data_IF_749926910378
#
_entry.id   IF_749926910378
#
_cell.length_a   1.000
_cell.length_b   1.000
_cell.length_c   1.000
_cell.angle_alpha   90.00
_cell.angle_beta   90.00
_cell.angle_gamma   90.00
#
_symmetry.space_group_name_H-M   'P 1'
#
loop_
_entity.id
_entity.type
_entity.pdbx_description
1 polymer ?
#
# COMPACT_ATOMS: atom_id res chain seq x y z
N UNK A 1 -52.32 15.82 37.73
CA UNK A 1 -51.36 16.85 38.24
C UNK A 1 -51.13 17.69 36.97
N UNK A 2 -51.33 17.81 35.88
CA UNK A 2 -50.24 19.11 35.70
C UNK A 2 -48.91 19.03 35.35
N UNK A 3 -48.52 19.90 33.76
CA UNK A 3 -49.23 20.47 32.82
C UNK A 3 -48.94 20.61 31.57
N UNK A 4 -48.88 20.93 30.67
CA UNK A 4 -48.70 20.98 29.28
C UNK A 4 -47.65 21.23 28.38
N UNK A 5 -47.59 21.09 27.30
CA UNK A 5 -46.38 20.92 26.44
C UNK A 5 -46.18 22.67 25.76
N UNK A 6 -44.65 23.21 25.93
CA UNK A 6 -44.69 24.24 24.76
C UNK A 6 -44.81 23.82 23.31
N UNK A 7 -45.71 25.06 22.70
CA UNK A 7 -45.99 25.20 21.46
C UNK A 7 -44.68 26.11 20.41
N UNK A 8 -44.52 25.77 19.39
CA UNK A 8 -44.44 26.47 18.52
C UNK A 8 -43.77 28.03 18.53
N UNK A 9 -42.50 27.71 17.44
CA UNK A 9 -42.78 28.90 16.31
C UNK A 9 -41.56 28.81 15.01
N UNK A 10 -42.22 28.20 14.57
CA UNK A 10 -41.45 28.28 13.22
C UNK A 10 -41.72 29.60 12.56
N UNK A 11 -40.08 30.66 12.51
CA UNK A 11 -40.13 31.30 11.51
C UNK A 11 -39.29 30.98 9.98
N UNK A 12 -40.12 30.89 9.55
CA UNK A 12 -40.22 30.94 7.76
C UNK A 12 -39.75 32.38 7.44
N UNK A 13 -38.49 32.69 7.37
CA UNK A 13 -38.32 34.10 6.65
C UNK A 13 -38.06 33.71 5.10
N UNK A 14 -39.34 33.86 4.02
CA UNK A 14 -39.20 34.23 2.81
C UNK A 14 -39.45 35.37 2.43
N UNK A 15 -38.20 36.18 1.56
CA UNK A 15 -38.75 37.33 0.92
C UNK A 15 -38.53 37.17 -0.14
N UNK A 16 -39.81 37.70 -0.99
CA UNK A 16 -39.43 37.85 -2.48
C UNK A 16 -40.12 39.00 -2.86
N UNK A 17 -39.42 40.21 -3.62
CA UNK A 17 -39.77 41.43 -4.12
C UNK A 17 -39.28 41.42 -5.59
N UNK A 18 -39.70 42.29 -6.34
CA UNK A 18 -40.31 41.09 -7.99
C UNK A 18 -39.14 41.99 -8.69
N UNK A 19 -39.38 40.89 -9.82
CA UNK A 19 -38.62 41.36 -11.27
C UNK A 19 -40.26 42.06 -11.81
N UNK A 20 -40.16 43.20 -12.75
CA UNK A 20 -40.85 43.76 -13.72
C UNK A 20 -39.83 43.75 -15.15
N UNK A 21 -41.24 43.10 -16.38
CA UNK A 21 -39.94 42.93 -17.42
C UNK A 21 -41.01 43.67 -18.56
N UNK A 22 -40.86 44.28 -19.60
CA UNK A 22 -41.53 44.61 -20.56
C UNK A 22 -40.26 44.56 -21.80
N UNK A 23 -40.46 43.61 -22.60
CA UNK A 23 -40.36 43.81 -24.15
C UNK A 23 -39.64 44.45 -24.74
N UNK A 24 -39.42 44.04 -26.03
CA UNK A 24 -39.56 43.04 -27.69
C UNK A 24 -38.58 43.02 -28.45
N UNK A 25 -38.46 42.31 -29.10
CA UNK A 25 -38.06 41.72 -30.47
C UNK A 25 -36.59 41.17 -31.18
N UNK A 26 -37.00 39.86 -31.61
CA UNK A 26 -36.11 39.27 -32.31
C UNK A 26 -35.91 39.80 -33.15
N UNK A 27 -34.84 39.26 -33.99
CA UNK A 27 -34.44 39.38 -35.16
C UNK A 27 -33.06 38.48 -35.50
N UNK A 28 -32.88 37.46 -36.05
CA UNK A 28 -31.64 37.42 -37.47
C UNK A 28 -30.11 36.33 -36.62
N UNK A 29 -30.20 35.01 -37.10
CA UNK A 29 -29.00 34.86 -37.73
C UNK A 29 -28.24 35.54 -38.91
N UNK A 30 -26.72 35.81 -38.45
CA UNK A 30 -25.78 35.95 -39.61
C UNK A 30 -24.85 35.56 -39.11
N UNK A 31 -23.92 34.94 -39.78
CA UNK A 31 -22.28 35.00 -39.59
C UNK A 31 -21.65 36.41 -40.36
N UNK A 32 -21.36 37.12 -39.76
CA UNK A 32 -20.76 38.87 -39.97
C UNK A 32 -19.28 38.67 -40.17
N UNK A 33 -18.48 38.89 -40.96
CA UNK A 33 -16.89 39.06 -41.21
C UNK A 33 -16.02 40.40 -40.68
N UNK A 34 -14.67 39.75 -39.99
CA UNK A 34 -13.98 40.96 -40.07
C UNK A 34 -14.19 41.76 -40.52
N UNK A 35 -15.05 43.59 -40.00
CA UNK A 35 -14.76 44.78 -40.54
C UNK A 35 -13.54 45.29 -39.69
N UNK A 36 -12.46 45.60 -40.53
CA UNK A 36 -11.35 46.74 -40.24
C UNK A 36 -12.13 47.59 -40.07
N UNK A 37 -12.19 48.85 -38.98
CA UNK A 37 -12.85 50.00 -39.07
C UNK A 37 -11.87 50.94 -39.36
N UNK A 38 -11.75 51.41 -40.42
CA UNK A 38 -10.62 52.41 -41.13
C UNK A 38 -11.38 54.14 -40.51
N UNK A 39 -10.34 54.27 -39.11
CA UNK A 39 -10.93 55.68 -38.77
C UNK A 39 -10.21 56.57 -39.82
N UNK A 40 -10.88 57.35 -40.14
CA UNK A 40 -10.53 58.53 -40.96
C UNK A 40 -9.69 59.70 -39.94
N UNK A 41 -8.87 59.92 -40.08
CA UNK A 41 -7.85 61.36 -39.79
C UNK A 41 -8.32 62.25 -40.19
N UNK A 42 -8.56 63.86 -39.68
CA UNK A 42 -8.33 65.16 -40.52
C UNK A 42 -7.04 65.54 -41.02
N UNK A 43 -6.95 66.36 -42.39
CA UNK A 43 -5.81 66.03 -43.47
C UNK A 43 -5.21 68.07 -42.49
N UNK A 44 -4.04 67.59 -42.37
CA UNK A 44 -3.04 68.80 -42.58
C UNK A 44 -1.73 68.44 -42.16
N UNK A 45 -0.54 69.28 -42.41
CA UNK A 45 -0.64 70.28 -43.95
C UNK A 45 0.89 69.41 -44.80
N UNK A 46 0.38 69.96 -45.93
CA UNK A 46 1.39 69.17 -46.99
C UNK A 46 2.48 70.07 -47.57
N UNK A 47 3.59 69.45 -47.82
CA UNK A 47 4.86 69.32 -48.95
C UNK A 47 5.91 69.90 -48.21
N UNK A 48 7.20 68.86 -48.36
CA UNK A 48 8.53 69.30 -48.28
C UNK A 48 9.62 68.55 -47.73
N UNK A 49 9.98 67.37 -47.76
CA UNK A 49 11.07 66.75 -47.73
C UNK A 49 10.99 65.20 -47.87
N UNK A 50 12.32 64.66 -48.35
CA UNK A 50 12.45 63.20 -48.55
C UNK A 50 11.59 62.19 -47.18
N UNK A 51 10.86 61.64 -47.33
CA UNK A 51 10.04 61.02 -46.50
C UNK A 51 10.92 60.21 -46.05
N UNK A 52 11.26 59.25 -44.99
CA UNK A 52 12.12 58.91 -44.39
C UNK A 52 10.82 57.14 -44.93
N UNK A 53 11.22 56.19 -45.27
CA UNK A 53 10.58 54.99 -45.43
C UNK A 53 10.67 54.61 -43.49
N UNK A 54 9.32 54.62 -43.17
CA UNK A 54 9.05 54.18 -41.64
C UNK A 54 7.65 54.51 -41.70
N UNK A 55 7.40 54.48 -40.36
CA UNK A 55 6.02 54.50 -39.21
C UNK A 55 6.51 56.21 -38.74
N UNK A 56 5.34 56.69 -38.58
CA UNK A 56 5.33 57.43 -37.52
C UNK A 56 3.97 57.16 -36.71
N UNK A 57 4.78 57.74 -35.23
CA UNK A 57 3.14 57.16 -34.62
C UNK A 57 3.69 58.69 -32.82
N UNK A 58 2.75 59.43 -32.61
CA UNK A 58 2.72 60.34 -31.59
C UNK A 58 4.19 61.27 -31.42
N UNK A 59 4.16 61.60 -33.28
CA UNK A 59 5.57 62.32 -33.33
C UNK A 59 6.90 61.91 -33.41
N UNK A 60 7.44 60.28 -33.09
CA UNK A 60 8.28 59.95 -32.86
C UNK A 60 8.15 59.06 -34.69
N UNK A 61 9.14 59.01 -35.07
CA UNK A 61 9.59 58.13 -36.35
C UNK A 61 9.93 56.63 -35.93
N UNK A 62 9.56 55.73 -36.63
CA UNK A 62 9.91 54.20 -36.04
C UNK A 62 10.61 53.15 -37.84
N UNK A 63 11.46 53.04 -37.82
CA UNK A 63 11.86 52.24 -39.25
C UNK A 63 11.22 51.11 -38.90
N UNK A 64 11.04 50.75 -40.52
CA UNK A 64 10.13 49.57 -41.26
C UNK A 64 10.99 48.02 -39.98
N UNK A 65 10.30 47.38 -39.84
CA UNK A 65 10.40 46.31 -38.79
C UNK A 65 10.44 46.90 -37.07
N UNK A 66 10.54 47.40 -37.31
CA UNK A 66 11.13 48.58 -35.27
C UNK A 66 9.54 48.06 -35.36
N UNK A 67 9.69 47.83 -33.28
CA UNK A 67 8.72 47.29 -32.60
C UNK A 67 9.07 48.62 -31.20
N UNK A 68 7.95 48.65 -30.90
CA UNK A 68 7.67 49.43 -29.61
C UNK A 68 6.79 49.34 -28.91
N UNK A 69 6.80 49.77 -27.71
CA UNK A 69 6.03 49.53 -26.67
C UNK A 69 4.91 51.06 -26.40
N UNK A 70 3.78 50.50 -26.76
CA UNK A 70 2.76 51.42 -26.61
C UNK A 70 1.37 51.53 -25.78
N UNK A 71 1.08 52.08 -24.65
CA UNK A 71 -0.23 51.87 -23.93
C UNK A 71 -1.32 52.52 -23.90
N UNK A 72 -2.66 51.66 -24.50
CA UNK A 72 -3.52 51.71 -24.73
C UNK A 72 -4.69 51.39 -23.61
N UNK A 73 -5.29 52.42 -22.97
CA UNK A 73 -6.12 51.80 -21.90
C UNK A 73 -5.43 50.99 -20.70
N UNK A 74 -4.88 52.10 -20.41
CA UNK A 74 -3.74 51.17 -18.68
C UNK A 74 -2.86 49.75 -20.15
N UNK A 75 -3.09 49.08 -20.82
CA UNK A 75 -2.63 47.82 -21.41
C UNK A 75 -1.49 48.53 -22.27
N UNK A 76 -0.60 47.66 -22.01
CA UNK A 76 0.74 47.86 -22.56
C UNK A 76 0.49 46.72 -24.51
N UNK A 77 0.47 47.53 -25.47
CA UNK A 77 0.77 46.97 -27.13
C UNK A 77 2.02 47.22 -27.39
N UNK A 78 2.29 46.37 -28.11
CA UNK A 78 3.70 45.75 -28.99
C UNK A 78 2.98 46.50 -30.28
N UNK A 79 3.72 47.59 -30.57
CA UNK A 79 3.48 47.80 -32.14
C UNK A 79 4.64 47.76 -32.91
N UNK A 80 4.28 47.11 -33.94
CA UNK A 80 5.08 46.79 -35.28
C UNK A 80 5.20 47.87 -36.25
N UNK A 81 6.11 48.46 -36.84
CA UNK A 81 5.94 48.85 -37.94
C UNK A 81 6.40 48.11 -39.65
N UNK A 82 5.16 48.69 -40.40
CA UNK A 82 5.28 47.52 -41.92
C UNK A 82 6.03 48.79 -43.14
N UNK A 83 6.17 50.02 -42.95
CA UNK A 83 6.20 50.75 -43.67
C UNK A 83 5.55 51.53 -43.58
N UNK A 84 5.75 53.16 -44.48
CA UNK A 84 4.45 53.97 -45.07
C UNK A 84 3.75 54.03 -45.62
N UNK A 85 4.18 53.25 -46.16
CA UNK A 85 2.50 52.78 -47.57
C UNK A 85 1.43 51.31 -46.45
N UNK A 86 1.70 51.07 -45.23
CA UNK A 86 0.92 49.97 -44.72
C UNK A 86 0.90 49.86 -43.57
N UNK A 87 1.53 51.39 -42.79
CA UNK A 87 1.35 51.86 -41.52
C UNK A 87 1.64 50.83 -40.27
N UNK A 88 1.73 50.99 -38.66
CA UNK A 88 1.94 50.24 -37.90
C UNK A 88 0.81 49.10 -37.46
N UNK A 89 0.92 48.04 -36.73
CA UNK A 89 -0.19 47.17 -36.34
C UNK A 89 0.27 47.04 -34.56
N UNK A 90 -0.82 46.97 -33.56
CA UNK A 90 -0.15 47.23 -32.42
C UNK A 90 -1.38 45.62 -32.14
N UNK A 91 -0.12 44.97 -31.18
CA UNK A 91 -1.08 43.94 -30.43
C UNK A 91 -0.60 43.69 -28.88
N UNK A 92 -1.65 43.37 -28.19
CA UNK A 92 -1.31 43.60 -27.05
C UNK A 92 -0.77 42.57 -26.39
N UNK A 93 0.32 42.98 -25.75
CA UNK A 93 1.29 42.25 -25.18
C UNK A 93 0.59 41.35 -24.20
N UNK A 94 1.50 40.05 -24.43
CA UNK A 94 1.23 39.02 -23.65
C UNK A 94 1.07 39.39 -22.01
N UNK A 95 0.26 39.42 -21.12
CA UNK A 95 0.75 39.33 -19.88
C UNK A 95 1.71 38.57 -19.39
N UNK A 96 2.60 38.51 -18.34
CA UNK A 96 3.53 37.81 -17.96
C UNK A 96 3.03 36.44 -17.12
N UNK A 97 3.34 35.37 -17.73
CA UNK A 97 2.51 33.83 -16.92
C UNK A 97 2.62 34.15 -15.29
N UNK A 98 1.49 34.26 -15.03
CA UNK A 98 1.17 34.77 -13.40
C UNK A 98 2.58 32.98 -12.86
N UNK A 99 3.04 33.39 -11.95
CA UNK A 99 4.00 32.20 -11.56
C UNK A 99 3.56 32.77 -9.81
N UNK A 100 3.76 31.38 -9.00
CA UNK A 100 4.70 31.20 -7.83
C UNK A 100 5.99 31.59 -7.35
N UNK A 101 6.19 31.72 -6.48
CA UNK A 101 7.42 31.59 -6.08
C UNK A 101 7.80 31.26 -4.43
N UNK A 102 8.08 29.94 -4.36
CA UNK A 102 7.82 29.26 -3.16
C UNK A 102 9.71 29.78 -2.34
N UNK A 103 9.11 30.87 -1.27
CA UNK A 103 10.63 30.61 -0.53
C UNK A 103 10.99 29.80 0.23
N UNK A 104 10.32 28.38 0.42
CA UNK A 104 10.75 27.16 1.21
C UNK A 104 11.53 26.50 0.34
N UNK A 105 11.35 26.20 -0.89
CA UNK A 105 12.07 25.35 -1.92
C UNK A 105 13.14 25.76 -2.72
N UNK A 106 12.86 27.39 -3.09
CA UNK A 106 13.60 28.47 -3.93
C UNK A 106 13.00 28.05 -5.19
N UNK A 107 11.65 27.69 -5.63
CA UNK A 107 11.39 26.87 -7.09
C UNK A 107 10.16 27.67 -7.12
N UNK A 108 10.16 28.08 -8.19
CA UNK A 108 8.81 28.98 -9.13
C UNK A 108 8.66 27.87 -9.84
N UNK A 109 6.49 28.07 -9.32
CA UNK A 109 5.73 27.39 -9.87
C UNK A 109 4.57 27.90 -11.15
N UNK A 110 3.96 27.34 -11.61
CA UNK A 110 2.88 27.63 -12.71
C UNK A 110 1.95 27.85 -12.04
N UNK A 111 0.85 28.85 -11.90
CA UNK A 111 -0.57 28.66 -12.10
C UNK A 111 -1.09 27.49 -12.12
N UNK A 112 -1.91 26.39 -11.16
CA UNK A 112 -2.51 25.50 -10.85
C UNK A 112 -1.13 24.51 -10.89
N UNK A 113 -0.14 24.57 -10.69
CA UNK A 113 0.93 23.18 -10.44
C UNK A 113 0.85 23.15 -8.68
N UNK A 114 0.49 21.62 -8.90
CA UNK A 114 0.91 21.05 -7.47
C UNK A 114 1.87 20.56 -7.04
N UNK A 115 2.20 20.93 -5.96
CA UNK A 115 4.01 19.98 -5.47
C UNK A 115 4.07 19.43 -3.87
N UNK A 116 4.71 18.82 -3.73
CA UNK A 116 4.93 18.55 -2.24
C UNK A 116 6.38 18.89 -1.65
N UNK A 117 5.61 19.98 -0.40
CA UNK A 117 6.61 20.52 0.68
C UNK A 117 7.00 19.82 1.96
N UNK A 118 8.20 19.01 2.09
CA UNK A 118 8.65 19.09 3.48
C UNK A 118 8.83 20.05 4.73
N UNK A 119 8.00 19.89 5.50
CA UNK A 119 8.16 21.22 6.62
C UNK A 119 8.01 20.86 7.91
N UNK A 120 8.57 21.03 8.86
CA UNK A 120 8.51 20.37 10.32
C UNK A 120 8.12 18.79 10.53
N UNK A 121 8.61 18.10 9.84
CA UNK A 121 8.74 16.68 9.33
C UNK A 121 7.18 15.90 9.48
N UNK A 122 6.33 17.34 8.10
CA UNK A 122 5.23 17.15 7.57
C UNK A 122 5.58 16.99 6.03
N UNK A 123 4.97 16.57 5.24
CA UNK A 123 4.74 16.72 3.79
C UNK A 123 3.35 17.35 3.69
N UNK A 124 3.24 18.73 2.95
CA UNK A 124 2.34 19.46 3.31
C UNK A 124 2.00 19.57 1.52
N UNK A 125 1.07 19.58 1.13
CA UNK A 125 0.34 19.35 -0.24
C UNK A 125 0.03 21.40 -1.01
N UNK A 126 1.08 21.34 -1.92
CA UNK A 126 0.71 22.86 -1.87
C UNK A 126 0.31 22.98 -3.33
N UNK A 127 -0.19 23.76 -3.89
CA UNK A 127 -0.53 24.61 -4.94
C UNK A 127 -0.25 25.94 -5.19
N UNK A 128 0.05 26.83 -6.45
CA UNK A 128 0.41 27.52 -6.88
C UNK A 128 -1.34 28.31 -7.27
N UNK A 129 -1.75 29.50 -6.73
CA UNK A 129 -3.63 30.08 -6.88
C UNK A 129 -2.76 30.93 -8.12
N UNK A 130 -1.86 31.81 -8.26
CA UNK A 130 -1.77 32.86 -8.98
C UNK A 130 -2.77 34.07 -8.48
N UNK A 131 -2.97 34.13 -7.41
CA UNK A 131 -4.03 35.16 -7.22
C UNK A 131 -3.91 36.96 -7.79
N UNK A 132 -3.11 36.81 -9.02
CA UNK A 132 -2.37 38.45 -8.79
C UNK A 132 -1.28 38.30 -7.81
N UNK A 133 -0.43 38.05 -7.34
CA UNK A 133 0.45 37.98 -6.68
C UNK A 133 1.05 36.75 -6.63
N UNK A 134 1.27 35.63 -7.19
CA UNK A 134 1.88 34.54 -6.64
C UNK A 134 1.23 33.64 -5.43
N UNK A 135 0.19 33.75 -5.63
CA UNK A 135 -0.54 33.14 -3.86
C UNK A 135 -0.10 31.67 -4.00
N UNK A 136 0.56 30.88 -3.28
CA UNK A 136 0.40 29.32 -2.76
C UNK A 136 -0.41 29.35 -1.86
N UNK A 137 -0.91 27.85 -1.40
CA UNK A 137 -1.91 27.28 -0.65
C UNK A 137 -1.46 25.99 -0.79
N UNK A 138 -1.06 25.58 0.97
CA UNK A 138 -0.64 24.11 1.10
C UNK A 138 -1.59 24.23 1.71
N UNK A 139 -1.88 22.54 2.31
CA UNK A 139 -2.57 21.88 3.20
C UNK A 139 -1.86 20.40 3.47
N UNK A 140 -2.25 20.32 4.79
CA UNK A 140 -1.82 18.96 5.32
C UNK A 140 -2.90 17.83 5.39
N UNK A 141 -4.20 18.61 5.01
CA UNK A 141 -5.33 17.67 5.51
C UNK A 141 -5.67 16.26 4.30
N UNK A 142 -5.26 16.17 3.16
CA UNK A 142 -5.05 14.89 2.45
C UNK A 142 -3.76 13.94 2.72
N UNK A 143 -3.17 14.38 3.95
CA UNK A 143 -2.60 13.25 4.42
C UNK A 143 -2.92 12.67 5.41
N UNK A 144 -2.12 11.67 5.93
CA UNK A 144 -2.17 10.72 7.15
C UNK A 144 -0.97 11.63 7.75
N UNK A 145 -0.47 11.79 9.07
CA UNK A 145 0.81 11.51 10.05
C UNK A 145 1.10 10.70 11.07
N UNK A 146 1.93 10.17 10.74
CA UNK A 146 2.57 9.19 12.03
C UNK A 146 3.97 9.39 11.86
N UNK A 147 4.58 9.03 13.64
CA UNK A 147 5.96 8.98 13.65
C UNK A 147 7.12 10.11 12.79
N UNK A 148 6.52 11.11 12.37
CA UNK A 148 7.35 11.77 11.33
C UNK A 148 7.38 11.56 9.86
N UNK A 149 6.42 9.94 9.75
CA UNK A 149 5.64 9.92 8.04
C UNK A 149 4.92 10.52 7.73
N UNK A 150 4.59 11.18 6.96
CA UNK A 150 3.34 11.34 5.86
C UNK A 150 3.17 10.64 4.84
N UNK A 151 1.73 10.17 4.98
CA UNK A 151 0.96 8.93 3.83
C UNK A 151 0.32 9.74 3.07
N UNK A 152 -0.27 9.37 1.88
CA UNK A 152 -1.12 9.78 0.94
C UNK A 152 -2.34 9.01 1.25
N UNK A 153 -3.68 9.49 1.05
CA UNK A 153 -4.79 8.18 0.97
C UNK A 153 -4.07 6.98 -0.26
N UNK A 154 -4.96 6.37 1.12
CA UNK A 154 -4.61 4.73 0.52
C UNK A 154 -3.29 4.22 0.37
N UNK A 155 -2.23 4.75 1.18
CA UNK A 155 -0.84 4.48 1.61
C UNK A 155 -0.75 3.49 2.59
N UNK A 156 -0.46 2.54 2.95
CA UNK A 156 -0.27 1.45 3.73
C UNK A 156 1.19 1.36 4.98
N UNK A 157 1.07 1.20 5.94
CA UNK A 157 2.53 1.16 6.15
C UNK A 157 2.23 -0.16 7.50
N UNK A 158 3.23 -0.41 7.62
CA UNK A 158 3.59 -1.56 9.08
C UNK A 158 4.27 -0.84 10.35
N UNK A 159 3.12 -0.90 11.38
CA UNK A 159 3.93 -0.11 12.49
C UNK A 159 3.81 -1.67 13.92
N UNK A 160 4.75 -1.60 14.84
CA UNK A 160 4.67 -2.64 15.71
C UNK A 160 3.11 -1.96 16.77
N UNK A 161 2.21 -2.90 17.55
CA UNK A 161 1.79 -1.97 18.30
C UNK A 161 2.07 -1.75 20.03
N UNK A 162 1.87 -0.81 20.35
CA UNK A 162 2.31 -0.14 21.29
C UNK A 162 2.51 -0.83 22.30
N UNK A 163 1.63 -2.03 22.74
CA UNK A 163 1.76 -2.75 24.28
C UNK A 163 2.01 -4.61 23.72
N UNK A 164 2.02 -4.56 22.12
CA UNK A 164 1.97 -6.22 22.18
C UNK A 164 2.99 -6.52 21.16
N UNK A 165 4.04 -7.24 21.43
CA UNK A 165 4.95 -7.59 20.24
C UNK A 165 4.54 -8.22 18.68
N UNK A 166 3.36 -7.74 18.34
CA UNK A 166 2.61 -7.84 17.46
C UNK A 166 2.92 -6.92 16.11
N UNK A 167 2.76 -7.30 15.04
CA UNK A 167 2.95 -5.97 13.86
C UNK A 167 1.52 -5.56 13.64
N UNK A 168 0.93 -4.17 13.13
CA UNK A 168 -0.32 -3.64 12.30
C UNK A 168 0.25 -3.64 11.31
N UNK A 169 -0.67 -3.36 10.49
CA UNK A 169 -0.82 -2.89 8.74
C UNK A 169 -2.10 -1.83 8.97
N UNK A 170 -1.20 -0.36 8.57
CA UNK A 170 -2.07 0.58 8.88
C UNK A 170 -2.64 0.88 7.02
N UNK A 171 -3.48 1.93 7.13
CA UNK A 171 -3.90 2.56 5.62
C UNK A 171 -4.12 4.00 6.18
N UNK A 172 -4.19 5.14 5.22
CA UNK A 172 -4.39 6.31 5.35
C UNK A 172 -5.98 6.31 4.42
N UNK A 173 -6.58 7.24 5.24
CA UNK A 173 -8.13 7.77 5.29
C UNK A 173 -8.58 8.87 4.19
N UNK A 174 -7.82 9.73 5.38
CA UNK A 174 -7.21 10.93 5.45
C UNK A 174 -8.83 11.69 4.84
N UNK A 175 -10.08 11.32 5.66
CA UNK A 175 -11.35 11.74 6.07
C UNK A 175 -10.95 13.19 6.57
N UNK A 176 -10.76 14.59 5.35
CA UNK A 176 -10.55 15.99 5.88
C UNK A 176 -9.58 16.01 7.16
N UNK A 177 -9.42 15.00 8.09
CA UNK A 177 -8.22 15.55 9.05
C UNK A 177 -7.36 14.40 8.99
N UNK A 178 -6.75 13.84 7.99
CA UNK A 178 -5.72 13.03 8.05
C UNK A 178 -5.54 11.57 8.97
N UNK A 179 -7.37 11.05 8.95
CA UNK A 179 -7.35 9.57 9.74
C UNK A 179 -7.01 8.29 8.96
N UNK A 180 -6.95 8.04 9.71
CA UNK A 180 -5.58 6.61 9.53
C UNK A 180 -6.00 5.39 10.68
N UNK A 181 -6.34 4.35 10.20
CA UNK A 181 -6.53 3.01 10.80
C UNK A 181 -6.05 2.00 11.06
N UNK A 182 -5.56 0.74 11.53
CA UNK A 182 -4.78 -0.65 11.63
C UNK A 182 -5.49 -1.95 11.41
N UNK A 183 -5.23 -3.00 11.36
CA UNK A 183 -5.30 -3.80 11.64
C UNK A 183 -4.34 -4.73 12.14
N UNK A 184 -4.55 -5.89 12.97
CA UNK A 184 -3.29 -6.85 13.51
C UNK A 184 -2.60 -7.63 11.91
N UNK A 185 -1.29 -7.67 12.05
CA UNK A 185 -0.68 -9.00 11.27
C UNK A 185 -0.43 -9.67 11.79
N UNK A 186 -0.70 -11.01 11.03
CA UNK A 186 0.02 -12.38 11.46
C UNK A 186 0.95 -12.83 10.71
N UNK A 187 2.17 -12.37 10.84
CA UNK A 187 2.98 -13.14 9.68
C UNK A 187 3.12 -14.79 9.59
N UNK A 188 3.19 -15.44 10.78
CA UNK A 188 3.25 -16.45 10.69
C UNK A 188 2.14 -17.51 11.55
N UNK A 189 1.75 -18.43 11.85
CA UNK A 189 0.39 -19.32 12.63
C UNK A 189 1.79 -20.40 13.38
N UNK A 190 1.42 -20.37 14.56
CA UNK A 190 2.03 -21.25 15.82
C UNK A 190 0.88 -22.63 16.10
N UNK A 191 1.59 -23.46 15.32
CA UNK A 191 0.88 -24.80 15.19
C UNK A 191 1.19 -25.18 16.54
N UNK A 192 0.51 -25.03 17.77
CA UNK A 192 0.63 -25.84 19.51
C UNK A 192 0.88 -27.31 19.55
N UNK A 193 0.24 -27.96 18.56
CA UNK A 193 0.25 -29.51 18.31
C UNK A 193 1.96 -29.80 17.91
N UNK A 194 2.26 -29.47 17.23
CA UNK A 194 3.34 -29.29 16.59
C UNK A 194 4.83 -28.54 16.79
N UNK A 195 4.14 -27.68 17.61
CA UNK A 195 5.56 -26.66 18.54
C UNK A 195 6.23 -25.96 17.56
N UNK A 196 5.78 -25.85 16.24
CA UNK A 196 6.30 -25.24 15.12
C UNK A 196 5.15 -23.84 14.32
N UNK A 197 6.33 -23.23 13.52
CA UNK A 197 5.71 -21.90 13.39
C UNK A 197 5.97 -22.12 11.75
N UNK A 198 4.44 -21.84 11.29
CA UNK A 198 4.43 -21.71 9.75
C UNK A 198 3.98 -20.15 9.21
N UNK A 199 4.65 -20.18 7.95
CA UNK A 199 4.74 -18.86 7.02
C UNK A 199 2.94 -19.04 6.97
N UNK A 200 2.32 -17.48 6.54
CA UNK A 200 1.14 -17.41 5.76
C UNK A 200 1.73 -17.92 4.55
N UNK A 201 0.12 -18.47 3.69
CA UNK A 201 0.39 -19.72 2.78
C UNK A 201 0.88 -20.94 2.69
N UNK A 202 2.03 -20.78 3.86
CA UNK A 202 2.22 -22.55 4.20
C UNK A 202 1.42 -23.87 4.48
N UNK A 203 1.17 -24.88 3.76
CA UNK A 203 0.40 -25.76 3.88
C UNK A 203 1.22 -27.22 4.89
N UNK A 204 0.64 -28.14 5.30
CA UNK A 204 1.39 -28.81 6.22
C UNK A 204 0.30 -30.46 6.70
N UNK A 205 0.67 -31.59 6.67
CA UNK A 205 0.06 -32.50 7.08
C UNK A 205 0.35 -32.48 9.25
N UNK A 206 -1.10 -33.16 9.45
CA UNK A 206 -0.70 -33.48 10.69
C UNK A 206 -1.68 -34.43 11.27
N UNK A 207 -1.34 -35.32 12.61
CA UNK A 207 -2.05 -36.21 13.11
C UNK A 207 -3.31 -35.68 13.80
N UNK A 208 -4.83 -35.42 13.70
CA UNK A 208 -6.13 -34.98 14.46
C UNK A 208 -6.37 -35.70 15.66
N UNK A 209 -6.38 -35.50 16.95
CA UNK A 209 -6.78 -36.99 17.54
C UNK A 209 -6.12 -38.31 17.39
N UNK A 210 -4.70 -37.87 17.12
CA UNK A 210 -3.69 -38.91 16.69
C UNK A 210 -3.92 -40.06 16.08
N UNK A 211 -4.99 -40.25 15.01
CA UNK A 211 -4.94 -41.06 13.60
C UNK A 211 -5.49 -40.40 12.48
N UNK A 212 -6.51 -39.65 12.72
CA UNK A 212 -6.65 -38.56 11.44
C UNK A 212 -5.90 -37.98 11.34
N UNK A 213 -5.90 -38.39 9.48
CA UNK A 213 -4.66 -37.01 9.25
C UNK A 213 -5.37 -36.24 8.20
N UNK A 214 -5.09 -34.61 8.50
CA UNK A 214 -5.82 -33.63 7.99
C UNK A 214 -4.84 -32.45 7.63
N UNK A 215 -4.42 -32.16 6.22
CA UNK A 215 -3.94 -31.06 6.03
C UNK A 215 -4.13 -29.34 6.25
N UNK A 216 -3.31 -29.09 7.09
CA UNK A 216 -3.54 -27.48 7.83
C UNK A 216 -2.71 -26.61 6.43
N UNK A 217 -3.73 -25.42 6.42
CA UNK A 217 -2.72 -23.83 6.07
C UNK A 217 -3.01 -22.81 7.23
N UNK A 218 -1.96 -22.09 6.82
CA UNK A 218 -1.88 -20.78 7.93
C UNK A 218 -2.36 -20.00 6.88
N UNK A 219 -3.27 -19.21 7.46
CA UNK A 219 -4.03 -18.13 6.33
C UNK A 219 -3.48 -16.61 7.52
N UNK A 220 -3.11 -16.54 8.39
CA UNK A 220 -2.56 -15.65 8.72
C UNK A 220 -3.39 -14.41 8.94
N UNK A 221 -4.96 -14.28 9.03
CA UNK A 221 -6.00 -13.22 9.28
C UNK A 221 -5.72 -12.28 10.40
N UNK A 222 -4.49 -11.58 10.62
CA UNK A 222 -4.20 -10.56 11.76
C UNK A 222 -3.76 -11.73 13.08
N UNK A 223 -4.31 -12.99 13.62
CA UNK A 223 -4.63 -13.71 14.53
C UNK A 223 -3.45 -15.10 14.71
N UNK A 224 -3.10 -15.18 13.27
CA UNK A 224 -2.25 -16.53 13.18
C UNK A 224 -3.25 -17.72 12.82
N UNK A 225 -4.52 -17.34 11.97
CA UNK A 225 -5.37 -18.98 12.33
C UNK A 225 -4.88 -19.75 11.05
N UNK A 226 -4.81 -20.63 11.43
CA UNK A 226 -4.84 -22.11 10.86
C UNK A 226 -6.17 -22.38 10.61
N UNK A 227 -5.91 -23.35 9.41
CA UNK A 227 -7.58 -24.06 9.22
C UNK A 227 -6.90 -25.18 8.63
N UNK A 228 -8.04 -26.34 8.83
CA UNK A 228 -7.10 -27.99 8.71
C UNK A 228 -8.47 -28.32 7.73
N UNK A 229 -7.98 -29.20 6.39
CA UNK A 229 -8.90 -30.48 6.15
C UNK A 229 -8.82 -31.88 5.50
N UNK A 230 -9.56 -32.71 5.67
CA UNK A 230 -9.44 -33.89 5.34
C UNK A 230 -9.19 -34.34 4.00
N UNK A 231 -9.85 -33.48 3.38
CA UNK A 231 -10.09 -33.46 1.94
C UNK A 231 -9.15 -34.48 0.76
N UNK A 232 -7.85 -34.40 0.67
CA UNK A 232 -6.98 -35.31 0.43
C UNK A 232 -6.99 -36.97 1.14
N UNK A 233 -7.43 -37.03 2.20
CA UNK A 233 -7.46 -38.35 2.96
C UNK A 233 -8.56 -39.04 3.39
N UNK A 234 -8.53 -40.26 3.06
CA UNK A 234 -10.16 -41.35 3.66
C UNK A 234 -9.35 -42.23 5.28
N UNK A 235 -10.17 -40.97 6.35
CA UNK A 235 -9.72 -41.83 7.61
C UNK A 235 -10.94 -42.70 7.94
N UNK A 236 -10.37 -43.62 7.83
CA UNK A 236 -11.29 -44.82 8.66
C UNK A 236 -11.37 -44.88 10.19
N UNK A 237 -12.47 -45.17 10.63
CA UNK A 237 -13.27 -44.61 11.67
C UNK A 237 -12.72 -45.90 12.69
N UNK A 238 -13.16 -46.84 11.88
CA UNK A 238 -13.09 -48.85 11.69
C UNK A 238 -11.80 -49.05 12.38
N UNK A 239 -10.68 -48.68 11.36
CA UNK A 239 -9.19 -48.46 11.81
C UNK A 239 -8.13 -47.70 12.25
N UNK A 240 -8.91 -46.84 12.90
CA UNK A 240 -8.66 -45.70 13.18
C UNK A 240 -6.95 -45.65 12.56
N UNK A 241 -7.13 -45.09 11.14
CA UNK A 241 -6.05 -45.43 10.22
C UNK A 241 -6.26 -44.20 9.27
N UNK A 242 -5.45 -43.63 8.35
CA UNK A 242 -5.79 -42.72 7.57
C UNK A 242 -4.61 -42.65 6.53
N UNK A 243 -5.46 -42.95 5.00
CA UNK A 243 -5.03 -43.56 4.06
C UNK A 243 -5.22 -42.51 2.58
N UNK A 244 -4.20 -42.60 1.60
CA UNK A 244 -4.10 -41.86 0.74
C UNK A 244 -5.05 -42.13 -0.37
N UNK A 245 -4.94 -40.88 -1.04
CA UNK A 245 -6.01 -41.26 -2.26
C UNK A 245 -5.32 -42.51 -3.56
N UNK A 246 -6.12 -43.82 -3.87
CA UNK A 246 -5.66 -44.95 -4.37
C UNK A 246 -5.00 -45.97 -3.61
N UNK A 247 -5.17 -45.90 -1.80
CA UNK A 247 -4.58 -46.62 -1.09
C UNK A 247 -5.94 -47.56 -0.77
N UNK A 248 -5.60 -48.91 -1.07
CA UNK A 248 -6.15 -49.90 -0.36
C UNK A 248 -5.99 -50.67 0.62
N UNK A 249 -7.09 -50.97 1.52
CA UNK A 249 -7.00 -51.58 2.86
C UNK A 249 -7.75 -53.12 2.97
N UNK A 250 -8.17 -53.55 4.05
CA UNK A 250 -8.44 -55.00 4.35
C UNK A 250 -9.42 -54.44 5.57
N UNK A 251 -10.14 -54.24 6.18
CA UNK A 251 -11.22 -54.19 7.31
C UNK A 251 -12.48 -55.64 7.18
N UNK A 252 -12.78 -55.87 9.04
CA UNK A 252 -13.52 -56.13 8.94
C UNK A 252 -15.26 -55.51 9.59
N UNK A 253 -16.00 -55.87 8.87
CA UNK A 253 -17.78 -55.62 9.51
C UNK A 253 -17.66 -56.06 10.29
N UNK A 254 -18.70 -55.61 10.91
CA UNK A 254 -19.57 -55.49 12.06
C UNK A 254 -19.98 -57.00 12.45
N UNK A 255 -19.92 -57.88 11.51
CA UNK A 255 -19.90 -59.05 11.14
C UNK A 255 -19.37 -60.23 10.98
N UNK A 256 -17.84 -59.55 11.30
CA UNK A 256 -16.73 -60.24 11.08
C UNK A 256 -16.52 -60.38 9.51
N UNK A 257 -16.98 -59.91 8.83
CA UNK A 257 -16.36 -60.62 7.46
C UNK A 257 -15.13 -59.78 6.67
N UNK A 258 -14.58 -59.98 5.89
CA UNK A 258 -13.20 -59.11 5.92
C UNK A 258 -14.38 -58.77 3.94
N UNK A 259 -13.66 -57.10 4.43
CA UNK A 259 -14.02 -56.17 3.44
C UNK A 259 -12.41 -55.86 2.79
N UNK A 260 -12.29 -55.62 2.10
CA UNK A 260 -11.80 -54.62 0.79
C UNK A 260 -12.29 -53.37 0.27
N UNK A 261 -11.27 -52.71 1.10
CA UNK A 261 -11.64 -51.10 0.90
C UNK A 261 -10.69 -50.14 -0.29
N UNK A 262 -10.85 -49.17 -0.96
CA UNK A 262 -9.74 -47.74 -1.33
C UNK A 262 -10.25 -46.89 -1.24
N UNK A 263 -9.01 -46.20 -0.94
CA UNK A 263 -9.61 -44.98 -1.17
C UNK A 263 -10.04 -43.58 -2.50
N UNK A 264 -11.21 -43.32 -2.39
CA UNK A 264 -11.59 -42.91 -3.67
C UNK A 264 -11.00 -40.98 -3.94
N UNK A 265 -11.34 -40.70 -2.32
CA UNK A 265 -11.00 -39.18 -2.14
C UNK A 265 -12.13 -38.07 -2.49
N UNK A 266 -12.83 -38.24 -3.95
CA UNK A 266 -13.64 -37.38 -4.16
C UNK A 266 -13.93 -36.09 -3.56
N UNK A 267 -12.99 -35.53 -2.92
CA UNK A 267 -13.33 -33.99 -2.63
C UNK A 267 -13.54 -33.95 -1.18
N UNK A 268 -14.09 -34.91 -0.62
CA UNK A 268 -14.08 -34.95 0.79
C UNK A 268 -13.91 -36.61 1.21
N UNK A 269 -12.78 -36.83 0.93
CA UNK A 269 -12.25 -38.11 1.70
C UNK A 269 -13.12 -39.63 1.60
N UNK A 270 -13.60 -39.63 0.75
CA UNK A 270 -14.44 -40.87 0.06
C UNK A 270 -14.24 -42.05 -0.01
N UNK A 271 -14.39 -42.94 0.36
CA UNK A 271 -13.79 -45.00 0.34
C UNK A 271 -15.00 -45.60 -0.29
N UNK A 272 -14.01 -46.85 -1.02
CA UNK A 272 -15.57 -47.43 -0.93
C UNK A 272 -14.97 -48.77 -0.60
N UNK A 273 -15.61 -49.85 0.22
CA UNK A 273 -15.40 -51.08 0.43
C UNK A 273 -16.50 -51.95 0.05
N UNK A 274 -15.62 -53.06 -0.86
CA UNK A 274 -16.54 -54.94 -1.05
C UNK A 274 -16.08 -55.88 -0.27
N UNK A 275 -17.27 -56.81 -0.26
CA UNK A 275 -17.01 -57.94 0.42
C UNK A 275 -15.87 -58.77 -0.46
N UNK A 276 -15.21 -59.28 0.05
CA UNK A 276 -13.85 -60.27 -0.15
C UNK A 276 -14.74 -61.43 -0.18
N UNK A 277 -15.48 -61.91 -0.93
CA UNK A 277 -15.98 -63.28 -0.73
C UNK A 277 -14.76 -64.19 -1.38
N UNK A 278 -14.56 -65.09 -0.33
CA UNK A 278 -13.69 -66.69 -0.77
C UNK A 278 -14.34 -67.01 -1.82
N UNK A 279 -14.13 -67.08 -2.96
CA UNK A 279 -14.81 -68.11 -4.28
C UNK A 279 -14.69 -69.31 -3.30
N UNK A 280 -15.82 -70.00 -2.63
CA UNK A 280 -15.83 -71.22 -2.87
C UNK A 280 -16.38 -72.06 -3.75
N UNK A 281 -15.98 -72.52 -4.64
CA UNK A 281 -15.84 -73.46 -5.77
C UNK A 281 -15.72 -74.41 -5.46
N UNK A 282 -16.50 -75.30 -4.61
CA UNK A 282 -16.62 -76.84 -5.01
C UNK A 282 -15.91 -77.15 -6.34
N UNK A 283 -14.26 -77.66 -6.85
CA UNK A 283 -14.68 -78.31 -7.74
C UNK A 283 -12.79 -79.36 -7.25
N UNK A 284 -13.46 -80.60 -7.40
CA UNK A 284 -12.36 -81.51 -7.49
C UNK A 284 -11.11 -81.25 -8.19
N UNK A 285 -10.05 -81.53 -7.81
CA UNK A 285 -8.53 -81.49 -8.49
C UNK A 285 -7.06 -81.24 -7.67
N UNK A 286 -6.85 -82.26 -7.46
CA UNK A 286 -5.53 -82.88 -7.07
C UNK A 286 -4.41 -81.56 -7.35
N UNK A 287 -3.69 -80.82 -6.66
CA UNK A 287 -2.29 -80.60 -6.96
C UNK A 287 -1.72 -79.35 -5.84
N UNK A 288 -0.48 -79.28 -5.34
CA UNK A 288 0.17 -78.70 -4.19
C UNK A 288 -0.45 -77.23 -4.44
N UNK A 289 -0.98 -77.29 -2.89
CA UNK A 289 -0.78 -75.79 -2.01
C UNK A 289 0.72 -75.12 -2.46
N UNK A 290 0.87 -73.97 -3.42
CA UNK A 290 2.50 -73.27 -2.97
C UNK A 290 1.55 -71.87 -1.93
N UNK A 291 2.40 -71.96 -0.45
CA UNK A 291 1.94 -71.28 0.62
C UNK A 291 2.50 -69.71 -0.08
N UNK A 292 1.46 -69.09 -0.45
CA UNK A 292 1.95 -67.23 -1.10
C UNK A 292 2.01 -67.08 0.66
N UNK A 293 3.71 -67.07 0.97
CA UNK A 293 3.99 -66.99 2.14
C UNK A 293 3.96 -64.97 2.35
N UNK A 294 3.09 -65.09 3.34
CA UNK A 294 2.40 -63.47 3.55
C UNK A 294 4.34 -62.63 3.70
N UNK A 295 4.00 -61.84 2.48
CA UNK A 295 5.24 -61.37 2.69
C UNK A 295 5.32 -59.89 3.64
N UNK A 296 5.32 -60.13 4.86
CA UNK A 296 5.71 -59.27 5.98
C UNK A 296 6.93 -58.25 5.44
N UNK A 297 6.55 -57.34 5.15
CA UNK A 297 7.23 -56.50 5.01
C UNK A 297 7.76 -55.66 6.06
N UNK A 298 8.83 -56.30 6.99
CA UNK A 298 9.43 -55.72 7.93
C UNK A 298 10.55 -54.88 7.40
N UNK A 299 10.30 -53.46 7.68
CA UNK A 299 11.51 -52.20 7.48
C UNK A 299 12.29 -52.61 7.94
N UNK A 300 13.63 -53.31 7.32
CA UNK A 300 14.98 -53.03 7.85
C UNK A 300 15.05 -51.67 8.57
N UNK A 301 15.63 -51.47 10.12
CA UNK A 301 16.04 -50.38 9.95
C UNK A 301 16.77 -49.76 9.15
N UNK A 302 16.67 -49.07 8.19
CA UNK A 302 17.51 -47.90 7.62
C UNK A 302 18.22 -46.97 8.39
N UNK A 303 19.89 -47.17 8.27
CA UNK A 303 20.31 -45.94 9.28
C UNK A 303 20.19 -44.91 8.81
N UNK A 304 19.31 -43.85 9.89
CA UNK A 304 18.94 -42.56 9.62
C UNK A 304 20.55 -41.76 8.79
N UNK A 305 19.89 -41.51 7.95
CA UNK A 305 21.02 -40.16 7.32
C UNK A 305 21.20 -39.43 8.48
N UNK A 306 21.83 -39.16 8.72
CA UNK A 306 22.94 -38.12 9.37
C UNK A 306 21.79 -36.99 9.44
N UNK A 307 21.37 -36.51 10.60
CA UNK A 307 20.52 -35.36 10.77
C UNK A 307 21.45 -34.14 10.42
N UNK A 308 21.63 -33.56 9.24
CA UNK A 308 22.36 -32.26 9.24
C UNK A 308 22.01 -31.45 9.13
N UNK A 309 21.48 -30.47 10.31
CA UNK A 309 21.45 -28.71 10.10
C UNK A 309 20.76 -28.57 11.38
N UNK A 310 20.61 -29.27 12.66
CA UNK A 310 19.61 -29.05 13.79
C UNK A 310 20.41 -28.97 14.62
N UNK A 311 20.22 -28.17 15.65
CA UNK A 311 21.07 -27.53 17.12
C UNK A 311 19.67 -27.68 17.97
N UNK A 312 20.40 -28.74 18.96
CA UNK A 312 19.39 -28.81 20.08
C UNK A 312 19.66 -28.18 21.15
N UNK A 313 19.30 -27.63 22.28
CA UNK A 313 19.46 -27.17 23.05
C UNK A 313 19.41 -27.85 24.88
N UNK A 314 20.17 -28.14 25.96
CA UNK A 314 19.82 -28.59 27.19
C UNK A 314 18.83 -28.57 27.86
N UNK A 315 17.57 -27.61 26.82
CA UNK A 315 16.35 -27.87 27.36
C UNK A 315 15.41 -28.01 26.40
N UNK A 316 16.10 -29.00 25.41
CA UNK A 316 15.79 -29.49 24.40
C UNK A 316 14.88 -29.06 23.05
N UNK A 317 15.16 -27.88 23.09
CA UNK A 317 14.81 -27.41 21.99
C UNK A 317 15.28 -27.16 20.87
N UNK A 318 15.18 -27.09 19.48
CA UNK A 318 15.42 -27.32 18.52
C UNK A 318 15.57 -26.27 17.52
N UNK A 319 16.46 -25.97 16.98
CA UNK A 319 17.02 -25.09 16.61
C UNK A 319 17.71 -25.29 14.89
N UNK A 320 16.87 -24.85 13.75
CA UNK A 320 17.81 -24.91 12.50
C UNK A 320 18.54 -24.38 12.03
N UNK A 321 19.83 -24.47 11.21
CA UNK A 321 20.98 -23.76 10.92
C UNK A 321 20.33 -22.40 10.74
N UNK A 322 21.42 -21.21 11.13
CA UNK A 322 21.15 -19.79 10.95
C UNK A 322 20.31 -19.57 12.45
N UNK A 323 19.40 -20.22 12.93
CA UNK A 323 19.01 -19.69 14.01
C UNK A 323 19.50 -19.02 15.16
N UNK A 324 18.87 -18.15 15.67
CA UNK A 324 19.88 -17.50 17.20
C UNK A 324 19.19 -17.56 18.36
N UNK A 325 19.78 -17.96 19.63
CA UNK A 325 18.92 -17.47 20.77
C UNK A 325 19.50 -17.31 21.91
N UNK A 326 18.73 -17.12 22.99
CA UNK A 326 19.82 -16.29 24.33
C UNK A 326 20.03 -17.47 25.26
N UNK A 327 21.35 -17.72 25.19
CA UNK A 327 21.67 -18.69 26.29
C UNK A 327 22.03 -17.87 27.58
N UNK A 328 21.29 -18.48 29.23
CA UNK A 328 21.98 -17.59 29.90
C UNK A 328 22.82 -18.81 30.66
N UNK A 329 24.12 -18.53 30.80
CA UNK A 329 25.25 -19.33 31.67
C UNK A 329 25.69 -18.60 32.86
N UNK A 330 25.44 -18.85 33.76
CA UNK A 330 25.46 -18.20 35.20
C UNK A 330 24.93 -16.93 35.20
N UNK A 331 25.98 -15.68 35.20
CA UNK A 331 25.47 -14.14 35.42
C UNK A 331 25.51 -14.19 34.30
N UNK A 332 25.99 -14.53 32.79
CA UNK A 332 25.81 -14.19 31.17
C UNK A 332 25.18 -14.28 30.77
N UNK A 333 24.60 -13.32 29.54
CA UNK A 333 23.51 -13.64 28.21
C UNK A 333 24.71 -14.29 27.38
N UNK A 334 24.46 -14.96 27.02
CA UNK A 334 25.22 -15.40 25.04
C UNK A 334 24.19 -15.30 24.83
N UNK A 335 24.56 -14.86 23.22
CA UNK A 335 24.19 -15.54 21.44
C UNK A 335 24.94 -16.60 21.16
N UNK A 336 23.90 -17.53 21.52
CA UNK A 336 24.32 -18.68 20.35
C UNK A 336 23.22 -18.73 18.67
N UNK A 337 24.17 -19.23 18.17
CA UNK A 337 23.55 -19.05 16.47
C UNK A 337 24.25 -20.72 16.18
N UNK A 338 22.99 -21.67 16.23
CA UNK A 338 23.32 -23.11 15.22
C UNK A 338 23.49 -22.83 13.75
N UNK A 339 25.09 -23.47 14.12
CA UNK A 339 25.55 -23.89 12.42
C UNK A 339 25.49 -25.11 11.62
N UNK A 340 24.67 -26.07 12.02
CA UNK A 340 24.72 -27.02 11.57
C UNK A 340 25.54 -28.04 11.71
N UNK A 341 26.32 -27.95 11.80
CA UNK A 341 27.20 -28.81 13.13
C UNK A 341 27.73 -28.68 14.11
N UNK A 342 26.86 -27.52 14.91
CA UNK A 342 27.15 -27.36 16.11
C UNK A 342 26.56 -26.04 16.73
N UNK A 343 26.76 -25.56 17.95
CA UNK A 343 26.24 -24.49 18.55
C UNK A 343 27.79 -23.29 18.55
N UNK A 344 27.72 -22.15 18.07
CA UNK A 344 28.77 -21.07 18.45
C UNK A 344 27.81 -20.11 19.20
N UNK A 345 28.50 -19.67 20.76
CA UNK A 345 28.06 -19.23 21.55
C UNK A 345 28.66 -17.54 22.40
N UNK A 346 28.43 -16.75 21.46
CA UNK A 346 29.26 -15.08 21.56
C UNK A 346 28.86 -14.45 22.91
N UNK A 347 29.47 -14.05 23.95
CA UNK A 347 29.18 -13.35 24.70
C UNK A 347 28.36 -11.79 24.69
N UNK A 348 26.94 -11.39 24.85
CA UNK A 348 26.11 -10.17 24.59
C UNK A 348 27.24 -9.09 25.05
N UNK A 349 28.08 -8.70 25.79
CA UNK A 349 28.75 -7.51 26.65
C UNK A 349 29.20 -6.90 25.52
N UNK A 350 29.69 -6.98 24.41
CA UNK A 350 29.66 -6.18 23.02
C UNK A 350 29.26 -5.57 22.57
N UNK A 351 27.44 -6.51 22.40
CA UNK A 351 26.50 -6.02 21.23
C UNK A 351 25.90 -4.99 21.98
N UNK A 352 25.72 -5.11 23.91
CA UNK A 352 24.77 -4.03 24.34
C UNK A 352 25.91 -3.00 24.20
N UNK A 353 27.08 -3.21 24.97
CA UNK A 353 27.55 -1.58 25.09
C UNK A 353 28.01 -0.81 23.73
N UNK A 354 28.06 -1.95 22.34
CA UNK A 354 27.96 -0.98 21.40
C UNK A 354 26.58 -0.25 20.70
N UNK A 355 25.70 -0.88 21.21
CA UNK A 355 24.30 -0.10 21.37
C UNK A 355 23.76 0.87 22.55
N UNK A 356 24.37 0.73 23.84
CA UNK A 356 24.88 1.24 24.46
C UNK A 356 25.62 2.26 24.04
N UNK A 357 26.62 2.59 23.70
CA UNK A 357 27.46 3.79 23.27
C UNK A 357 26.97 4.55 22.38
N UNK A 358 26.14 3.67 21.37
CA UNK A 358 25.66 4.11 20.24
C UNK A 358 24.34 4.74 20.58
N UNK A 359 23.28 4.49 21.32
CA UNK A 359 22.53 5.33 22.61
C UNK A 359 23.08 6.29 23.00
N UNK A 360 24.16 6.09 23.75
CA UNK A 360 24.42 7.19 24.91
C UNK A 360 24.98 8.55 23.54
N UNK A 361 25.87 8.43 22.64
CA UNK A 361 25.86 9.10 21.57
C UNK A 361 24.87 9.88 21.11
N UNK A 362 23.82 9.29 20.32
CA UNK A 362 22.67 9.68 19.92
C UNK A 362 22.36 10.83 20.81
N UNK A 363 22.28 10.71 22.32
CA UNK A 363 21.71 10.99 23.26
C UNK A 363 22.56 12.34 23.42
N UNK A 364 24.03 12.33 23.45
CA UNK A 364 24.22 13.42 23.44
C UNK A 364 24.79 14.07 22.48
N UNK A 365 24.39 14.23 21.90
CA UNK A 365 24.22 14.70 20.12
C UNK A 365 22.89 16.30 20.46
N UNK A 366 21.53 15.38 21.01
CA UNK A 366 20.70 16.08 22.04
C UNK A 366 20.60 16.71 22.14
N UNK A 367 21.15 16.35 23.43
CA UNK A 367 21.20 17.56 24.30
C UNK A 367 22.25 18.48 23.52
N UNK A 368 23.61 18.32 22.89
CA UNK A 368 24.60 19.49 22.09
C UNK A 368 23.47 20.33 21.64
N UNK A 369 22.33 19.61 20.82
CA UNK A 369 21.67 20.62 19.89
C UNK A 369 20.54 21.09 20.43
N UNK A 370 19.78 20.94 21.87
CA UNK A 370 19.30 21.71 22.58
C UNK A 370 20.17 22.74 23.51
N UNK A 371 21.31 22.68 24.12
CA UNK A 371 22.35 23.07 24.63
C UNK A 371 22.81 24.47 23.63
N UNK A 372 22.89 23.97 22.23
CA UNK A 372 23.10 25.22 20.96
C UNK A 372 21.95 26.17 20.92
N UNK A 373 20.85 25.60 21.16
CA UNK A 373 19.01 26.56 20.98
C UNK A 373 19.44 26.99 21.82
N UNK A 374 19.53 26.82 23.05
CA UNK A 374 19.41 27.68 24.72
C UNK A 374 19.76 29.01 24.71
N UNK A 375 21.24 28.89 23.91
CA UNK A 375 22.59 29.41 24.29
C UNK A 375 22.63 30.92 22.84
N UNK A 376 21.86 30.73 21.90
CA UNK A 376 21.83 31.72 20.67
C UNK A 376 20.40 32.75 21.08
N UNK A 377 21.28 34.04 22.03
CA UNK A 377 20.66 35.15 22.26
C UNK A 377 21.86 35.71 21.40
#
# INVERSE_FOLDING_TARGET
MLGAPGARLRLLLLLAVPALGAALRSAGAARGRRQAQQIVQPQGPAAGGPSKPGCYDNGKHYQINQQWERTYLGNALVCTCYGGSRGFNCESKPEPEETCFDKYTGNTYRVGDTYERPKDSMIWDCTCIGAGRGRISCTIANRCHEGGQSYKIGDTWRRPHETGGYMLECVCLGNGKGEWTCKPIAEKCFDHAAGTSYVVGETWEKPYQGWMMVDCTCLGEGSGRITCTSRNRCNDQDTRTSYRIGDTWSKKDNRGNLLQCICTGNGRGEWKCERHASLQTTSTGSGPFTDVRTAIYQPQPHPQPAPYGHCVTDSGVVYSVGMQWLKTQGNKQMLCTCLGNGVSCQETGLYYLFKKQQYIHLQEKKKSKTIKQAYNL
#
